data_IF_670425886479
#
_entry.id   IF_670425886479
#
_cell.length_a   1.000
_cell.length_b   1.000
_cell.length_c   1.000
_cell.angle_alpha   90.00
_cell.angle_beta   90.00
_cell.angle_gamma   90.00
#
_symmetry.space_group_name_H-M   'P 1'
#
loop_
_entity.id
_entity.type
_entity.pdbx_description
1 polymer ?
#
# COMPACT_ATOMS: atom_id res chain seq x y z
N UNK A 1 -0.35 49.95 -16.19
CA UNK A 1 -0.46 48.03 -16.57
C UNK A 1 -1.68 47.49 -15.30
N UNK A 2 -2.10 46.96 -15.69
CA UNK A 2 -3.29 46.04 -14.29
C UNK A 2 -2.29 44.98 -13.96
N UNK A 3 -2.18 44.66 -12.64
CA UNK A 3 -1.02 43.66 -12.27
C UNK A 3 -1.90 42.32 -12.57
N UNK A 4 -0.77 41.40 -13.13
CA UNK A 4 -1.91 39.96 -13.30
C UNK A 4 -2.16 39.34 -11.91
N UNK A 5 -3.57 38.81 -12.61
CA UNK A 5 -4.49 38.13 -11.27
C UNK A 5 -4.66 36.99 -11.79
N UNK A 6 -4.59 36.13 -10.84
CA UNK A 6 -4.68 34.84 -10.87
C UNK A 6 -5.15 33.45 -11.99
N UNK A 7 -5.90 34.07 -12.68
CA UNK A 7 -6.37 33.64 -14.12
C UNK A 7 -5.57 34.32 -15.07
N UNK A 8 -4.56 34.88 -15.18
CA UNK A 8 -3.62 35.40 -16.33
C UNK A 8 -2.73 34.34 -16.56
N UNK A 9 -2.65 32.86 -16.23
CA UNK A 9 -1.86 32.37 -16.64
C UNK A 9 -1.82 31.90 -17.96
N UNK A 10 -0.52 31.87 -18.81
CA UNK A 10 -0.46 31.61 -20.50
C UNK A 10 1.11 31.06 -20.06
N UNK A 11 0.92 29.54 -20.68
CA UNK A 11 1.47 28.25 -20.97
C UNK A 11 2.98 29.17 -21.94
N UNK A 12 4.06 28.59 -21.00
CA UNK A 12 4.86 28.99 -22.28
C UNK A 12 5.29 28.60 -23.71
N UNK A 13 5.37 29.11 -24.60
CA UNK A 13 5.73 29.52 -25.64
C UNK A 13 6.93 28.29 -26.36
N UNK A 14 7.44 27.45 -25.23
CA UNK A 14 8.11 26.14 -25.30
C UNK A 14 7.64 25.30 -26.18
N UNK A 15 7.72 24.39 -26.38
CA UNK A 15 7.37 22.69 -26.88
C UNK A 15 7.39 22.00 -26.03
N UNK A 16 6.11 21.90 -25.15
CA UNK A 16 5.85 20.61 -24.38
C UNK A 16 6.40 19.43 -24.63
N UNK A 17 7.30 19.11 -24.12
CA UNK A 17 7.53 18.18 -23.62
C UNK A 17 6.72 16.97 -23.34
N UNK A 18 5.81 16.32 -24.47
CA UNK A 18 5.41 15.36 -23.83
C UNK A 18 5.55 14.25 -22.60
N UNK A 19 5.25 14.38 -21.39
CA UNK A 19 5.45 13.45 -20.50
C UNK A 19 5.25 12.43 -20.73
N UNK A 20 6.04 11.51 -21.23
CA UNK A 20 6.56 10.39 -21.22
C UNK A 20 6.56 9.67 -19.93
N UNK A 21 5.89 8.81 -19.18
CA UNK A 21 6.18 8.28 -17.98
C UNK A 21 6.85 7.05 -17.72
N UNK A 22 8.09 7.14 -17.23
CA UNK A 22 9.05 5.95 -17.22
C UNK A 22 8.33 4.56 -16.62
N UNK A 23 8.87 3.62 -17.20
CA UNK A 23 8.53 2.63 -17.20
C UNK A 23 7.77 1.49 -15.56
N UNK A 24 7.24 1.34 -15.70
CA UNK A 24 7.10 0.96 -13.93
C UNK A 24 7.83 -0.56 -13.74
N UNK A 25 8.79 -0.22 -12.82
CA UNK A 25 9.40 -1.31 -12.11
C UNK A 25 8.51 -2.59 -12.02
N UNK A 26 8.73 -3.94 -12.54
CA UNK A 26 8.07 -5.18 -12.71
C UNK A 26 7.60 -4.98 -11.07
N UNK A 27 6.43 -5.51 -10.72
CA UNK A 27 5.46 -5.98 -9.89
C UNK A 27 5.99 -7.77 -9.16
N UNK A 28 6.81 -8.64 -10.44
CA UNK A 28 6.86 -9.95 -10.01
C UNK A 28 8.49 -9.83 -8.92
N UNK A 29 8.65 -8.84 -9.09
CA UNK A 29 10.12 -8.40 -7.64
C UNK A 29 9.10 -8.51 -6.45
N UNK A 30 8.34 -8.97 -6.17
CA UNK A 30 7.09 -8.82 -4.36
C UNK A 30 8.49 -9.38 -3.86
N UNK A 31 9.18 -9.10 -2.73
CA UNK A 31 10.29 -9.70 -1.91
C UNK A 31 9.11 -11.28 -1.07
N UNK A 32 9.41 -12.37 -1.15
CA UNK A 32 8.33 -13.53 -1.10
C UNK A 32 8.18 -13.07 0.85
N UNK A 33 8.75 -12.48 1.49
CA UNK A 33 8.25 -12.44 2.75
C UNK A 33 7.48 -11.81 3.17
N UNK A 34 7.06 -10.41 2.15
CA UNK A 34 6.26 -9.55 2.20
C UNK A 34 4.76 -9.91 1.71
N UNK A 35 5.30 -10.82 0.97
CA UNK A 35 3.61 -11.72 0.31
C UNK A 35 3.01 -12.99 1.43
N UNK A 36 3.90 -13.35 2.09
CA UNK A 36 3.42 -13.89 2.94
C UNK A 36 3.11 -13.29 4.35
N UNK A 37 3.52 -12.60 4.67
CA UNK A 37 2.93 -11.31 5.83
C UNK A 37 1.31 -10.99 5.25
N UNK A 38 1.35 -10.52 3.95
CA UNK A 38 -0.20 -10.15 3.81
C UNK A 38 -0.83 -11.65 3.40
N UNK A 39 -0.07 -13.03 3.32
CA UNK A 39 -0.95 -14.00 3.61
C UNK A 39 -1.87 -14.22 4.80
N UNK A 40 -0.88 -14.27 5.68
CA UNK A 40 -1.02 -13.82 7.24
C UNK A 40 -1.87 -12.66 7.10
N UNK A 41 -1.51 -11.55 7.68
CA UNK A 41 -1.93 -10.11 7.91
C UNK A 41 -3.45 -10.74 7.23
N UNK A 42 -4.15 -10.96 6.00
CA UNK A 42 -5.43 -10.90 5.24
C UNK A 42 -6.04 -12.08 5.26
N UNK A 43 -5.19 -13.29 5.11
CA UNK A 43 -5.94 -14.84 5.40
C UNK A 43 -6.08 -15.28 6.62
N UNK A 44 -5.54 -14.75 7.70
CA UNK A 44 -6.15 -14.75 9.44
C UNK A 44 -7.27 -14.17 9.74
N UNK A 45 -7.95 -13.31 9.58
CA UNK A 45 -9.25 -12.53 9.98
C UNK A 45 -9.75 -13.30 8.48
N UNK A 46 -9.58 -13.40 7.50
CA UNK A 46 -10.48 -13.99 6.69
C UNK A 46 -10.22 -15.55 6.70
N UNK A 47 -10.07 -16.49 7.51
CA UNK A 47 -9.79 -17.71 7.90
C UNK A 47 -11.13 -17.94 8.97
N UNK A 48 -10.77 -16.71 10.04
CA UNK A 48 -11.63 -16.72 11.45
C UNK A 48 -13.23 -16.69 10.79
N UNK A 49 -13.48 -15.50 9.45
CA UNK A 49 -14.60 -15.49 9.53
C UNK A 49 -15.49 -16.66 8.92
N UNK A 50 -14.83 -17.31 7.82
CA UNK A 50 -14.93 -18.79 7.34
C UNK A 50 -15.05 -19.37 7.98
N UNK A 51 -14.12 -19.85 9.07
CA UNK A 51 -14.28 -20.47 10.12
C UNK A 51 -15.70 -20.51 10.99
N UNK A 52 -16.16 -18.64 11.53
CA UNK A 52 -17.25 -18.48 11.95
C UNK A 52 -18.71 -18.66 11.24
N UNK A 53 -18.88 -18.67 9.95
CA UNK A 53 -19.41 -19.13 9.19
C UNK A 53 -19.93 -20.58 8.80
N UNK A 54 -18.74 -21.14 8.59
CA UNK A 54 -19.12 -22.75 8.30
C UNK A 54 -18.47 -23.51 9.30
N UNK A 55 -18.28 -22.70 10.06
CA UNK A 55 -17.92 -24.10 11.67
C UNK A 55 -18.01 -23.34 13.14
N UNK A 56 -19.10 -23.60 13.91
CA UNK A 56 -19.42 -23.09 14.83
C UNK A 56 -18.95 -23.62 16.47
N UNK A 57 -17.82 -24.97 15.97
CA UNK A 57 -17.73 -25.59 17.05
C UNK A 57 -15.83 -25.46 17.15
N UNK A 58 -14.98 -24.35 16.31
CA UNK A 58 -13.97 -24.54 16.36
C UNK A 58 -12.69 -24.47 17.62
N UNK A 59 -12.38 -25.27 17.94
CA UNK A 59 -11.41 -25.51 19.53
C UNK A 59 -10.41 -24.02 19.60
N UNK A 60 -10.46 -23.97 20.54
CA UNK A 60 -10.19 -22.50 21.04
C UNK A 60 -8.64 -21.75 20.52
N UNK A 61 -8.05 -23.49 20.99
CA UNK A 61 -6.53 -23.46 20.78
C UNK A 61 -6.16 -22.85 18.89
N UNK A 62 -7.10 -23.50 17.97
CA UNK A 62 -7.27 -22.97 16.84
C UNK A 62 -7.11 -21.22 16.39
N UNK A 63 -8.51 -20.89 17.39
CA UNK A 63 -8.67 -19.23 17.39
C UNK A 63 -7.21 -18.64 17.81
N UNK A 64 -6.93 -18.76 18.64
CA UNK A 64 -5.67 -18.19 19.40
C UNK A 64 -4.13 -18.74 18.02
N UNK A 65 -4.19 -19.46 17.72
CA UNK A 65 -3.11 -19.75 16.80
C UNK A 65 -3.50 -18.67 15.66
N UNK A 66 -4.64 -18.61 15.04
CA UNK A 66 -4.69 -17.48 14.07
C UNK A 66 -5.25 -15.99 14.08
N UNK A 67 -5.35 -15.85 15.63
CA UNK A 67 -4.51 -14.06 16.26
C UNK A 67 -3.04 -14.20 16.26
N UNK A 68 -2.80 -14.55 16.74
CA UNK A 68 -1.46 -14.80 16.69
C UNK A 68 -0.78 -14.77 15.52
N UNK A 69 -0.64 -15.79 14.52
CA UNK A 69 -0.55 -15.49 12.66
C UNK A 69 -0.58 -13.85 12.49
N UNK A 70 -1.94 -13.51 12.56
CA UNK A 70 -2.32 -12.17 12.23
C UNK A 70 -0.97 -11.04 13.10
N UNK A 71 -1.37 -11.58 14.14
CA UNK A 71 -0.37 -10.23 14.73
C UNK A 71 0.82 -10.44 14.83
N UNK A 72 1.72 -11.24 13.83
CA UNK A 72 3.06 -11.68 13.94
C UNK A 72 3.13 -11.19 12.30
N UNK A 73 2.22 -11.77 11.75
CA UNK A 73 2.34 -10.92 10.37
C UNK A 73 2.09 -9.22 10.06
N UNK A 74 0.76 -8.16 10.63
CA UNK A 74 0.73 -7.25 10.64
C UNK A 74 2.29 -6.42 11.09
N UNK A 75 2.57 -7.33 12.84
CA UNK A 75 3.53 -7.03 12.72
C UNK A 75 4.72 -6.61 12.31
N UNK A 76 5.52 -7.86 11.43
CA UNK A 76 6.20 -7.59 10.39
C UNK A 76 6.18 -6.74 9.56
N UNK A 77 4.77 -6.54 8.73
CA UNK A 77 5.01 -5.86 7.91
C UNK A 77 4.79 -4.58 8.01
N UNK A 78 4.23 -3.91 9.61
CA UNK A 78 4.48 -2.20 9.98
C UNK A 78 6.41 -2.30 10.16
N UNK A 79 6.99 -3.50 10.80
CA UNK A 79 8.40 -3.29 10.88
C UNK A 79 9.25 -3.13 9.55
N UNK A 80 8.39 -3.69 8.74
CA UNK A 80 9.09 -3.26 7.20
C UNK A 80 8.83 -1.89 6.60
N UNK A 81 7.68 -0.81 6.70
CA UNK A 81 7.61 0.12 6.62
C UNK A 81 8.96 0.67 6.28
N UNK A 82 8.98 1.44 5.38
CA UNK A 82 9.94 2.35 4.81
C UNK A 82 10.32 3.33 5.66
N UNK A 83 11.09 3.83 6.63
CA UNK A 83 10.90 4.68 8.02
C UNK A 83 11.04 6.50 7.13
N UNK A 84 11.21 6.46 6.08
CA UNK A 84 11.36 7.91 5.48
C UNK A 84 10.19 8.24 4.45
N UNK A 85 9.33 8.84 4.44
CA UNK A 85 8.05 9.24 3.99
C UNK A 85 8.94 10.58 3.28
N UNK A 86 9.42 10.76 1.87
CA UNK A 86 9.29 11.67 1.36
C UNK A 86 8.40 13.12 1.34
N UNK A 87 8.98 14.05 2.41
CA UNK A 87 7.88 14.93 2.20
C UNK A 87 7.13 15.90 1.97
N UNK A 88 8.83 16.21 0.05
CA UNK A 88 8.19 17.04 -0.71
C UNK A 88 7.59 16.49 -2.00
N UNK A 89 7.63 15.12 -1.69
CA UNK A 89 7.05 14.57 -2.70
C UNK A 89 5.28 14.28 -2.88
N UNK A 90 4.53 15.25 -3.23
CA UNK A 90 3.31 15.74 -3.28
C UNK A 90 2.35 14.98 -4.58
N UNK A 91 3.42 14.15 -5.24
CA UNK A 91 2.88 13.18 -6.30
C UNK A 91 2.67 14.13 -7.78
N UNK A 92 3.06 15.25 -7.70
CA UNK A 92 2.87 16.01 -8.92
C UNK A 92 4.55 16.47 -9.26
N UNK A 93 4.83 15.95 -10.44
CA UNK A 93 5.88 16.56 -11.49
C UNK A 93 5.42 17.73 -12.20
N UNK A 94 6.33 18.88 -11.70
CA UNK A 94 5.94 20.08 -12.61
C UNK A 94 6.41 19.83 -14.17
#
# INVERSE_FOLDING_TARGET
MPARGPRDYSPPEEPEEDFVPAEPESLSSVEPAIALGWIGAAGAPIALLLSAMFWRSLPSVVIIALVLVFLVSAGYLVYRLPGHRDHDDDGAKL
#
